data_IF_989557087543
#
_entry.id   IF_989557087543
#
_cell.length_a   1.000
_cell.length_b   1.000
_cell.length_c   1.000
_cell.angle_alpha   90.00
_cell.angle_beta   90.00
_cell.angle_gamma   90.00
#
_symmetry.space_group_name_H-M   'P 1'
#
loop_
_entity.id
_entity.type
_entity.pdbx_description
1 polymer ?
#
# COMPACT_ATOMS: atom_id res chain seq x y z
N UNK A 1 -65.59 50.44 19.31
CA UNK A 1 -64.54 49.89 20.03
C UNK A 1 -63.71 49.24 18.71
N UNK A 2 -62.79 49.71 19.06
CA UNK A 2 -61.34 48.70 17.64
C UNK A 2 -60.76 47.90 18.67
N UNK A 3 -60.88 46.67 18.90
CA UNK A 3 -60.48 45.53 19.50
C UNK A 3 -58.83 45.44 19.21
N UNK A 4 -57.61 46.07 19.38
CA UNK A 4 -56.03 46.12 19.38
C UNK A 4 -55.52 44.33 19.31
N UNK A 5 -55.26 43.41 18.59
CA UNK A 5 -54.78 41.86 19.23
C UNK A 5 -53.40 42.30 18.98
N UNK A 6 -52.64 41.80 20.16
CA UNK A 6 -51.41 41.59 20.74
C UNK A 6 -51.31 40.43 19.97
N UNK A 7 -50.51 40.20 19.08
CA UNK A 7 -49.22 38.88 18.48
C UNK A 7 -48.33 38.37 19.42
N UNK A 8 -48.23 37.63 20.50
CA UNK A 8 -46.94 37.69 21.36
C UNK A 8 -46.45 36.41 20.29
N UNK A 9 -44.78 36.85 19.76
CA UNK A 9 -44.13 35.57 19.07
C UNK A 9 -43.22 35.18 20.05
N UNK A 10 -43.20 33.78 20.24
CA UNK A 10 -42.40 32.72 20.75
C UNK A 10 -41.14 32.71 20.34
N UNK A 11 -40.38 33.27 20.47
CA UNK A 11 -38.85 32.54 20.12
C UNK A 11 -38.13 31.33 20.55
N UNK A 12 -38.31 30.29 20.19
CA UNK A 12 -38.16 29.04 20.99
C UNK A 12 -36.62 28.97 20.16
N UNK A 13 -35.65 29.15 21.01
CA UNK A 13 -34.20 28.88 21.10
C UNK A 13 -34.10 27.45 21.20
N UNK A 14 -34.13 26.64 20.34
CA UNK A 14 -33.24 26.00 20.23
C UNK A 14 -31.41 25.53 20.25
N UNK A 15 -31.64 25.47 21.74
CA UNK A 15 -29.69 25.16 22.31
C UNK A 15 -29.72 23.77 21.72
N UNK A 16 -28.85 23.65 20.57
CA UNK A 16 -28.25 22.53 19.71
C UNK A 16 -26.67 22.07 21.15
N UNK A 17 -27.18 21.61 21.99
CA UNK A 17 -25.91 20.72 22.45
C UNK A 17 -24.92 19.64 21.60
N UNK A 18 -24.36 20.37 21.48
CA UNK A 18 -23.58 19.03 20.75
C UNK A 18 -22.37 18.55 21.88
N UNK A 19 -23.03 17.59 22.06
CA UNK A 19 -21.80 17.27 22.72
C UNK A 19 -20.71 16.25 22.31
N UNK A 20 -19.53 16.91 22.40
CA UNK A 20 -18.47 16.28 21.93
C UNK A 20 -18.04 15.37 22.23
N UNK A 21 -18.16 14.44 21.14
CA UNK A 21 -18.22 12.79 20.96
C UNK A 21 -16.80 12.22 21.51
N UNK A 22 -16.76 11.36 22.73
CA UNK A 22 -15.70 10.95 23.22
C UNK A 22 -14.91 10.52 22.43
N UNK A 23 -13.52 10.92 22.60
CA UNK A 23 -12.20 10.24 21.95
C UNK A 23 -12.53 8.55 21.60
N UNK A 24 -12.18 7.94 20.70
CA UNK A 24 -11.71 7.00 20.71
C UNK A 24 -10.50 6.42 21.79
N UNK A 25 -11.02 5.42 22.82
CA UNK A 25 -9.63 4.93 23.46
C UNK A 25 -8.53 4.07 22.78
N UNK A 26 -7.43 4.43 23.27
CA UNK A 26 -6.69 3.95 22.63
C UNK A 26 -5.08 4.93 22.15
N UNK A 27 -4.50 4.69 21.54
CA UNK A 27 -3.12 5.02 20.63
C UNK A 27 -2.96 5.75 19.65
N UNK A 28 -2.37 6.75 19.27
CA UNK A 28 -2.50 6.95 17.92
C UNK A 28 -0.65 7.10 17.40
N UNK A 29 -0.50 6.09 16.52
CA UNK A 29 1.00 6.02 16.13
C UNK A 29 1.01 6.86 14.63
N UNK A 30 1.79 7.68 14.37
CA UNK A 30 2.34 8.76 13.06
C UNK A 30 3.69 9.12 12.83
N UNK A 31 4.20 9.44 11.77
CA UNK A 31 5.34 9.92 11.21
C UNK A 31 4.99 11.00 10.89
N UNK A 32 5.27 12.33 11.56
CA UNK A 32 4.99 13.40 10.78
C UNK A 32 6.34 14.34 10.05
N UNK A 33 5.71 14.86 8.60
CA UNK A 33 6.98 15.86 8.48
C UNK A 33 7.35 16.35 9.10
N UNK A 34 8.73 16.85 10.02
CA UNK A 34 9.15 17.72 10.54
C UNK A 34 10.09 18.80 9.36
N UNK A 35 9.85 19.92 10.01
CA UNK A 35 10.45 21.68 9.75
C UNK A 35 12.17 21.13 9.74
N UNK A 36 12.42 20.31 10.84
CA UNK A 36 13.67 20.43 10.85
C UNK A 36 14.98 19.13 10.27
N UNK A 37 13.91 18.39 9.59
CA UNK A 37 14.25 17.36 8.97
C UNK A 37 14.46 16.08 9.71
N UNK A 38 14.19 15.92 10.99
CA UNK A 38 14.12 15.00 11.69
C UNK A 38 13.04 13.76 11.44
N UNK A 39 13.69 12.79 11.67
CA UNK A 39 12.25 11.53 10.92
C UNK A 39 12.10 10.71 12.32
N UNK A 40 10.73 11.09 12.60
CA UNK A 40 10.49 10.49 14.17
C UNK A 40 8.96 9.78 14.02
N UNK A 41 8.61 8.39 14.58
CA UNK A 41 7.14 8.38 14.44
C UNK A 41 7.28 8.11 16.11
N UNK A 42 6.25 8.83 16.12
CA UNK A 42 5.42 8.93 17.83
C UNK A 42 4.00 8.12 17.73
N UNK A 43 3.94 7.25 18.82
CA UNK A 43 3.19 6.84 19.81
C UNK A 43 2.47 7.81 21.41
N UNK A 44 1.14 8.20 20.64
CA UNK A 44 0.58 8.95 21.79
C UNK A 44 -0.28 8.38 22.28
N UNK A 45 -1.08 8.91 23.38
CA UNK A 45 -2.51 8.69 23.99
C UNK A 45 -3.41 9.89 23.73
N UNK A 46 -4.61 9.52 24.41
CA UNK A 46 -5.42 10.52 23.86
C UNK A 46 -5.48 12.05 24.74
N UNK A 47 -4.38 12.22 25.23
CA UNK A 47 -3.96 13.26 26.01
C UNK A 47 -2.81 13.94 25.47
N UNK A 48 -2.61 13.62 24.34
CA UNK A 48 -1.45 13.57 23.28
C UNK A 48 0.14 13.76 24.42
N UNK A 49 0.06 12.97 25.64
CA UNK A 49 1.44 12.15 26.35
C UNK A 49 2.10 11.26 24.74
N UNK A 50 3.76 11.86 24.89
CA UNK A 50 4.23 10.75 24.28
C UNK A 50 4.39 9.69 25.06
N UNK A 51 3.93 8.69 24.69
CA UNK A 51 4.23 7.37 24.81
C UNK A 51 5.10 6.64 24.41
N UNK A 52 5.85 6.96 23.10
CA UNK A 52 7.04 6.21 22.92
C UNK A 52 7.10 6.98 21.89
N UNK A 53 8.96 7.04 20.92
CA UNK A 53 8.97 7.52 19.95
C UNK A 53 10.22 6.30 19.14
N UNK A 54 10.21 6.69 18.03
CA UNK A 54 11.25 6.01 17.11
C UNK A 54 12.27 6.93 16.05
N UNK A 55 13.63 6.85 16.07
CA UNK A 55 14.30 7.69 15.20
C UNK A 55 14.37 6.57 13.79
N UNK A 56 14.45 7.16 12.82
CA UNK A 56 14.70 6.85 11.77
C UNK A 56 15.92 7.72 10.61
N UNK A 57 16.53 7.13 9.90
CA UNK A 57 17.49 7.26 9.25
C UNK A 57 16.53 7.61 7.73
N UNK A 58 15.80 6.84 7.02
CA UNK A 58 15.20 7.16 6.32
C UNK A 58 13.82 7.33 5.97
N UNK A 59 13.42 8.73 5.31
CA UNK A 59 11.95 9.11 5.37
C UNK A 59 11.20 7.99 5.13
N UNK A 60 9.61 7.94 5.99
CA UNK A 60 8.42 6.69 5.65
C UNK A 60 7.97 6.56 4.21
N UNK A 61 7.48 5.67 3.55
CA UNK A 61 7.35 5.03 2.44
C UNK A 61 5.66 5.26 2.69
N UNK A 62 5.09 5.01 3.70
CA UNK A 62 4.08 4.78 4.24
C UNK A 62 3.66 4.75 5.48
N UNK A 63 2.07 4.38 6.22
CA UNK A 63 1.79 4.11 7.55
C UNK A 63 2.76 3.33 8.19
N UNK A 64 3.26 2.94 9.28
CA UNK A 64 4.14 2.45 10.41
C UNK A 64 3.04 1.78 11.07
N UNK A 65 3.41 0.51 11.53
CA UNK A 65 2.26 -0.59 11.86
C UNK A 65 2.89 -1.00 13.38
N UNK A 66 1.86 -0.93 14.24
CA UNK A 66 2.47 -1.71 16.08
C UNK A 66 2.05 -2.88 15.94
N UNK A 67 3.31 -4.08 16.08
CA UNK A 67 2.68 -5.51 15.77
C UNK A 67 3.01 -5.96 17.59
N UNK A 68 2.08 -7.00 17.53
CA UNK A 68 2.29 -7.80 18.80
C UNK A 68 3.90 -8.45 18.80
N UNK A 69 4.25 -8.53 19.98
CA UNK A 69 6.11 -8.86 20.24
C UNK A 69 5.47 -9.81 21.12
N UNK A 70 6.71 -10.76 21.18
CA UNK A 70 6.85 -12.14 21.73
C UNK A 70 5.94 -12.52 23.02
N UNK A 71 5.60 -11.41 23.93
CA UNK A 71 4.95 -11.21 25.27
C UNK A 71 4.17 -10.64 25.09
N UNK A 72 3.11 -10.31 26.16
CA UNK A 72 2.04 -9.59 26.03
C UNK A 72 2.54 -7.89 26.96
N UNK A 73 2.37 -6.82 26.75
CA UNK A 73 2.33 -5.27 27.07
C UNK A 73 2.65 -4.59 25.84
N UNK A 74 2.25 -3.48 26.08
CA UNK A 74 2.75 -2.20 24.92
C UNK A 74 4.38 -2.20 25.00
N UNK A 75 5.17 -2.16 25.47
CA UNK A 75 6.56 -2.08 25.88
C UNK A 75 6.96 -3.26 25.47
N UNK A 76 6.60 -4.27 24.68
CA UNK A 76 6.49 -5.24 24.22
C UNK A 76 6.31 -5.63 22.45
N UNK A 77 5.55 -4.25 22.28
CA UNK A 77 5.14 -4.65 20.50
C UNK A 77 6.45 -3.94 20.03
N UNK A 78 6.55 -4.44 18.68
CA UNK A 78 7.27 -4.18 17.15
C UNK A 78 6.68 -3.18 16.78
N UNK A 79 7.61 -2.34 16.23
CA UNK A 79 7.67 -1.08 14.96
C UNK A 79 7.82 -1.94 13.70
N UNK A 80 6.86 -1.95 12.75
CA UNK A 80 6.95 -2.32 11.68
C UNK A 80 7.33 -0.97 10.51
N UNK A 81 8.13 -0.17 9.98
CA UNK A 81 8.32 1.08 9.30
C UNK A 81 8.88 0.68 7.96
N UNK A 82 8.07 1.06 6.85
CA UNK A 82 8.15 1.14 5.58
C UNK A 82 8.94 2.29 5.42
N UNK A 83 9.97 1.89 4.69
CA UNK A 83 11.01 3.34 4.44
C UNK A 83 11.16 3.23 2.82
N UNK A 84 12.04 4.66 2.38
CA UNK A 84 12.13 4.86 1.32
C UNK A 84 13.32 4.78 0.99
N UNK A 85 14.06 4.37 0.14
CA UNK A 85 15.41 3.65 -0.37
C UNK A 85 16.35 5.61 -0.86
N UNK A 86 17.30 6.06 -0.89
CA UNK A 86 17.81 7.29 -1.31
C UNK A 86 17.78 7.51 -2.56
N UNK A 87 18.00 6.26 -3.29
CA UNK A 87 18.02 6.00 -4.94
C UNK A 87 17.31 4.69 -5.70
N UNK A 88 15.63 5.34 -5.46
CA UNK A 88 15.05 4.24 -6.19
C UNK A 88 15.46 4.14 -7.52
N UNK A 89 14.98 2.41 -8.02
CA UNK A 89 15.32 2.58 -9.70
C UNK A 89 14.26 2.62 -10.45
N UNK A 90 13.20 2.74 -9.65
CA UNK A 90 11.68 2.99 -10.51
C UNK A 90 11.14 4.20 -9.59
N UNK A 91 10.19 5.58 -10.00
CA UNK A 91 10.17 6.65 -9.12
C UNK A 91 9.06 7.04 -9.83
N UNK A 92 7.80 6.51 -8.51
CA UNK A 92 6.38 7.47 -8.77
C UNK A 92 6.19 7.99 -7.61
N UNK A 93 4.59 8.43 -7.50
CA UNK A 93 3.84 8.47 -6.30
C UNK A 93 4.30 7.48 -5.41
N UNK A 94 4.74 7.65 -3.87
CA UNK A 94 4.18 6.53 -3.08
C UNK A 94 5.37 5.55 -3.16
N UNK A 95 6.67 6.01 -4.11
CA UNK A 95 7.97 5.06 -3.84
C UNK A 95 8.70 4.82 -2.32
N UNK A 96 9.23 3.84 -2.35
CA UNK A 96 9.49 3.32 -1.04
C UNK A 96 10.64 2.47 -1.18
N UNK A 97 10.67 1.36 -0.87
CA UNK A 97 12.10 0.77 -0.88
C UNK A 97 12.31 -0.24 -0.11
N UNK A 98 11.98 -0.48 1.37
CA UNK A 98 12.17 -1.13 2.23
C UNK A 98 11.10 -1.19 3.58
N UNK A 99 11.28 -2.39 4.62
CA UNK A 99 10.77 -2.27 5.67
C UNK A 99 11.76 -2.36 6.74
N UNK A 100 11.70 -1.69 7.74
CA UNK A 100 12.05 -2.54 8.73
C UNK A 100 11.61 -2.39 10.01
N UNK A 101 11.85 -3.54 10.71
CA UNK A 101 11.22 -3.83 12.46
C UNK A 101 12.04 -3.83 13.55
N UNK A 102 11.36 -2.90 13.98
CA UNK A 102 12.29 -2.38 15.26
C UNK A 102 11.82 -2.53 16.77
N UNK A 103 12.76 -2.76 17.57
CA UNK A 103 11.52 -3.16 19.11
C UNK A 103 11.54 -1.41 19.59
N UNK A 104 10.52 -2.00 20.85
CA UNK A 104 10.38 -0.75 21.51
C UNK A 104 11.28 -0.05 22.06
N UNK A 105 12.59 -0.20 22.19
CA UNK A 105 13.36 0.72 22.47
C UNK A 105 14.42 1.38 21.25
N UNK A 106 13.91 0.91 19.96
CA UNK A 106 14.31 1.45 18.57
C UNK A 106 15.62 0.75 18.27
N UNK A 107 15.88 -0.39 18.85
CA UNK A 107 16.91 -1.52 17.78
C UNK A 107 16.26 -2.34 16.58
N UNK A 108 16.83 -2.04 15.52
CA UNK A 108 16.78 -2.55 14.30
C UNK A 108 16.75 -4.34 14.19
N UNK A 109 15.63 -4.80 14.57
CA UNK A 109 15.53 -6.36 14.55
C UNK A 109 15.81 -7.19 12.99
N UNK A 110 15.35 -6.53 12.03
CA UNK A 110 15.48 -7.01 10.47
C UNK A 110 15.12 -5.89 9.87
N UNK A 111 15.63 -6.11 8.27
CA UNK A 111 15.61 -5.18 7.25
C UNK A 111 15.58 -5.83 6.26
N UNK A 112 14.53 -5.56 5.09
CA UNK A 112 14.62 -6.05 4.09
C UNK A 112 14.29 -4.93 2.79
N UNK A 113 14.85 -4.94 1.66
CA UNK A 113 15.27 -3.96 1.02
C UNK A 113 14.82 -4.65 -0.50
N UNK A 114 13.68 -3.81 -0.73
CA UNK A 114 13.51 -4.28 -2.37
C UNK A 114 13.07 -3.12 -2.94
N UNK A 115 14.72 -2.83 -3.61
CA UNK A 115 14.75 -2.39 -4.38
C UNK A 115 16.07 -2.38 -5.88
N UNK A 116 15.67 -2.81 -6.43
CA UNK A 116 16.28 -3.47 -7.59
C UNK A 116 16.17 -3.15 -8.85
N UNK A 117 16.78 -3.37 -9.59
CA UNK A 117 16.45 -3.47 -11.31
C UNK A 117 15.21 -3.17 -11.47
N UNK A 118 14.77 -4.76 -11.14
CA UNK A 118 13.35 -5.59 -11.39
C UNK A 118 12.29 -5.07 -10.63
N UNK A 119 12.47 -4.79 -9.42
CA UNK A 119 11.18 -4.25 -8.66
C UNK A 119 11.65 -3.27 -7.72
N UNK A 120 10.44 -2.80 -7.30
CA UNK A 120 10.61 -1.24 -6.49
C UNK A 120 9.34 -1.58 -5.57
N UNK A 121 9.54 -1.94 -4.13
CA UNK A 121 8.27 -1.18 -3.06
C UNK A 121 8.03 -0.45 -3.17
N UNK A 122 6.41 -0.38 -3.17
CA UNK A 122 6.33 1.48 -3.09
C UNK A 122 4.49 1.25 -2.16
N UNK A 123 4.14 2.06 -1.97
CA UNK A 123 3.31 2.34 -0.84
C UNK A 123 3.22 1.41 0.63
N UNK A 124 2.23 0.28 0.60
CA UNK A 124 1.90 0.16 1.82
C UNK A 124 2.54 -1.49 2.02
N UNK A 125 2.14 -1.80 2.74
CA UNK A 125 2.64 -3.12 3.99
C UNK A 125 1.79 -4.08 4.05
N UNK A 126 1.55 -5.26 4.64
CA UNK A 126 0.28 -5.82 5.54
C UNK A 126 1.39 -6.70 6.33
N UNK A 127 1.14 -6.33 7.80
CA UNK A 127 1.66 -7.24 8.75
C UNK A 127 0.69 -8.69 8.99
N UNK A 128 1.46 -10.17 8.76
CA UNK A 128 0.53 -11.15 8.56
C UNK A 128 0.46 -12.42 10.31
N UNK A 129 -0.41 -12.59 10.65
CA UNK A 129 -0.62 -13.23 11.96
C UNK A 129 0.65 -14.10 11.97
N UNK A 130 1.09 -14.78 11.20
CA UNK A 130 2.15 -15.90 11.17
C UNK A 130 3.79 -14.98 11.39
N UNK A 131 3.76 -13.23 11.39
CA UNK A 131 5.11 -12.75 11.68
C UNK A 131 5.22 -12.47 10.31
N UNK A 132 5.39 -12.88 9.09
CA UNK A 132 5.36 -12.47 8.16
C UNK A 132 5.08 -11.36 7.41
N UNK A 133 5.56 -10.17 6.28
CA UNK A 133 4.72 -9.12 5.73
C UNK A 133 4.68 -9.51 4.40
N UNK A 134 3.88 -8.40 3.89
CA UNK A 134 3.23 -8.71 2.54
C UNK A 134 3.69 -6.85 2.06
N UNK A 135 4.32 -7.20 1.04
CA UNK A 135 5.07 -5.76 0.70
C UNK A 135 4.11 -5.64 -0.81
N UNK A 136 3.51 -4.60 -1.47
CA UNK A 136 3.64 -4.02 -2.87
C UNK A 136 4.73 -4.13 -3.27
N UNK A 137 4.65 -3.77 -5.12
CA UNK A 137 5.86 -3.53 -5.55
C UNK A 137 5.66 -3.21 -7.01
N UNK A 138 6.29 -2.62 -7.65
CA UNK A 138 6.08 -2.13 -9.45
C UNK A 138 7.39 -3.28 -9.62
N UNK A 139 7.08 -3.90 -10.85
CA UNK A 139 7.87 -5.00 -11.20
C UNK A 139 7.63 -4.16 -12.70
N UNK A 140 9.21 -3.95 -13.37
CA UNK A 140 9.42 -3.31 -14.37
C UNK A 140 9.47 -4.40 -15.77
N UNK A 141 8.70 -4.15 -16.82
CA UNK A 141 8.56 -5.15 -17.81
C UNK A 141 9.40 -3.45 -18.88
N UNK A 142 9.85 -4.14 -19.77
CA UNK A 142 10.32 -3.65 -20.82
C UNK A 142 9.35 -3.19 -22.17
N UNK A 143 9.28 -2.22 -23.20
CA UNK A 143 8.20 -2.01 -24.41
C UNK A 143 8.23 -3.33 -24.91
N UNK A 144 9.22 -4.30 -25.07
CA UNK A 144 9.05 -5.16 -26.06
C UNK A 144 8.64 -6.83 -25.33
N UNK A 145 8.90 -6.72 -23.97
CA UNK A 145 7.92 -7.76 -23.27
C UNK A 145 6.25 -7.28 -23.00
N UNK A 146 6.02 -6.13 -22.88
CA UNK A 146 4.56 -5.31 -22.97
C UNK A 146 3.60 -5.73 -24.13
N UNK A 147 4.77 -5.56 -25.18
CA UNK A 147 4.02 -5.87 -27.04
C UNK A 147 4.10 -7.57 -26.88
N UNK A 148 4.78 -7.95 -26.59
CA UNK A 148 4.71 -9.77 -26.47
C UNK A 148 3.67 -10.16 -26.03
N UNK A 149 2.95 -9.36 -25.20
CA UNK A 149 2.16 -9.68 -24.04
C UNK A 149 0.83 -9.13 -24.07
N UNK A 150 0.87 -8.42 -26.00
CA UNK A 150 -0.79 -7.40 -26.54
C UNK A 150 -1.07 -6.46 -26.42
N UNK A 151 -0.08 -5.66 -25.52
CA UNK A 151 0.15 -3.82 -25.07
C UNK A 151 -0.05 -3.55 -26.97
N UNK A 152 -1.10 -2.59 -26.95
CA UNK A 152 -1.06 -1.87 -28.22
C UNK A 152 0.18 -0.35 -28.12
N UNK A 153 -0.01 0.08 -26.99
CA UNK A 153 1.20 1.66 -26.59
C UNK A 153 1.54 1.23 -25.70
N UNK A 154 2.92 2.01 -25.46
CA UNK A 154 3.47 2.33 -24.52
C UNK A 154 4.37 3.84 -24.91
N UNK A 155 3.82 4.96 -24.53
CA UNK A 155 3.91 6.60 -24.67
C UNK A 155 4.32 7.29 -23.98
N UNK A 156 5.47 6.51 -23.08
CA UNK A 156 6.38 7.56 -21.92
C UNK A 156 7.71 7.11 -22.24
N UNK A 157 8.62 8.21 -21.77
CA UNK A 157 10.28 8.22 -22.46
C UNK A 157 10.83 6.94 -21.89
N UNK A 158 10.50 6.17 -20.73
CA UNK A 158 11.30 5.43 -20.47
C UNK A 158 11.06 4.01 -21.58
N UNK A 159 10.24 3.98 -22.19
CA UNK A 159 9.85 2.29 -22.74
C UNK A 159 9.44 2.02 -22.05
N UNK A 160 8.86 1.64 -21.29
CA UNK A 160 8.91 0.37 -20.18
C UNK A 160 6.96 0.62 -19.97
N UNK A 161 6.70 -0.14 -18.97
CA UNK A 161 5.65 -0.80 -18.15
C UNK A 161 6.03 -1.32 -16.55
N UNK A 162 5.23 -0.77 -15.67
CA UNK A 162 5.27 -0.98 -14.53
C UNK A 162 4.65 -2.02 -13.75
N UNK A 163 4.20 -2.97 -14.17
CA UNK A 163 3.36 -3.76 -13.39
C UNK A 163 3.63 -3.46 -12.00
N UNK A 164 2.64 -4.58 -11.64
CA UNK A 164 2.79 -4.50 -10.27
C UNK A 164 2.70 -6.48 -9.75
N UNK A 165 3.31 -6.61 -8.88
CA UNK A 165 3.42 -7.56 -7.87
C UNK A 165 3.96 -7.24 -6.32
N UNK A 166 3.23 -8.87 -5.66
CA UNK A 166 2.96 -8.54 -3.94
C UNK A 166 3.93 -9.76 -3.65
N UNK A 167 4.66 -9.72 -2.61
CA UNK A 167 5.82 -10.28 -2.23
C UNK A 167 5.35 -10.66 -0.81
N UNK A 168 5.14 -11.62 -0.25
CA UNK A 168 5.48 -12.20 1.26
C UNK A 168 6.74 -12.54 1.70
N UNK A 169 7.18 -11.78 3.21
CA UNK A 169 8.43 -11.98 3.36
C UNK A 169 8.64 -12.54 4.69
N UNK A 170 8.95 -13.46 5.07
CA UNK A 170 9.43 -14.12 6.02
C UNK A 170 10.99 -13.51 7.27
N UNK A 171 10.98 -12.81 8.41
CA UNK A 171 12.42 -12.48 8.98
C UNK A 171 13.13 -14.18 9.20
N UNK A 172 14.21 -13.49 9.27
CA UNK A 172 15.11 -14.43 9.63
C UNK A 172 15.87 -14.26 10.82
N UNK A 173 16.71 -15.16 10.93
CA UNK A 173 17.57 -14.59 12.19
C UNK A 173 18.68 -14.21 12.49
N UNK A 174 19.07 -14.03 10.90
CA UNK A 174 20.50 -12.95 10.53
C UNK A 174 19.99 -11.79 10.61
N UNK A 175 19.12 -11.19 10.86
CA UNK A 175 18.33 -9.41 10.92
C UNK A 175 17.75 -9.32 9.07
N UNK A 176 17.70 -10.30 8.45
CA UNK A 176 16.73 -9.80 7.25
C UNK A 176 15.57 -10.85 7.25
N UNK A 177 15.31 -10.76 5.95
CA UNK A 177 14.08 -11.57 5.71
C UNK A 177 14.63 -12.21 3.81
N UNK A 178 13.44 -13.40 3.67
CA UNK A 178 12.91 -13.81 2.70
C UNK A 178 12.36 -14.20 2.13
N UNK A 179 11.89 -14.18 0.61
CA UNK A 179 10.46 -14.28 0.30
C UNK A 179 9.98 -15.63 0.19
N UNK A 180 9.31 -15.58 0.72
CA UNK A 180 8.43 -16.76 1.03
C UNK A 180 7.67 -16.93 -0.24
N UNK A 181 6.42 -16.32 -0.57
CA UNK A 181 5.47 -16.02 -1.67
C UNK A 181 5.84 -15.43 -2.39
N UNK A 182 5.15 -15.31 -3.73
CA UNK A 182 4.79 -14.13 -4.75
C UNK A 182 3.74 -14.25 -5.68
N UNK A 183 2.88 -12.74 -5.77
CA UNK A 183 1.90 -12.44 -6.88
C UNK A 183 2.27 -11.68 -7.81
N UNK A 184 2.57 -12.19 -9.00
CA UNK A 184 2.61 -11.33 -10.29
C UNK A 184 1.70 -11.12 -11.03
N UNK A 185 1.00 -10.06 -10.74
CA UNK A 185 0.26 -9.34 -11.75
C UNK A 185 0.01 -9.51 -13.32
N UNK A 186 1.40 -9.36 -14.02
CA UNK A 186 1.46 -10.29 -14.90
C UNK A 186 1.44 -11.47 -15.03
N UNK A 187 0.87 -12.48 -14.76
CA UNK A 187 0.43 -13.25 -14.88
C UNK A 187 -0.70 -13.44 -15.10
N UNK A 188 -1.77 -12.56 -15.08
CA UNK A 188 -3.15 -12.83 -14.85
C UNK A 188 -3.68 -11.67 -16.13
N UNK A 189 -3.25 -11.82 -17.00
CA UNK A 189 -3.46 -10.72 -18.23
C UNK A 189 -4.39 -11.48 -19.40
N UNK A 190 -5.37 -10.62 -19.92
CA UNK A 190 -5.96 -10.97 -21.20
C UNK A 190 -5.63 -9.69 -21.81
N UNK A 191 -6.00 -9.74 -23.16
CA UNK A 191 -6.37 -8.95 -24.37
C UNK A 191 -7.33 -9.61 -25.42
N UNK A 192 -7.64 -8.54 -26.47
CA UNK A 192 -8.39 -9.17 -27.85
C UNK A 192 -7.66 -7.96 -28.91
N UNK A 193 -6.87 -7.60 -28.51
CA UNK A 193 -5.89 -6.86 -29.64
C UNK A 193 -5.05 -7.72 -30.69
N UNK A 194 -3.74 -8.17 -30.34
CA UNK A 194 -2.90 -9.63 -30.79
C UNK A 194 -3.48 -10.79 -30.58
N UNK A 195 -3.93 -11.20 -31.86
CA UNK A 195 -4.45 -12.55 -31.91
C UNK A 195 -3.28 -13.63 -32.03
N UNK A 196 -2.47 -13.44 -32.40
CA UNK A 196 -0.86 -14.23 -32.48
C UNK A 196 -0.58 -14.24 -30.76
N UNK A 197 -0.77 -13.43 -29.88
CA UNK A 197 -0.24 -13.15 -28.91
C UNK A 197 -0.77 -14.36 -27.62
N UNK A 198 0.10 -14.47 -26.27
CA UNK A 198 -0.69 -16.00 -25.39
C UNK A 198 -1.71 -15.66 -24.62
N UNK A 199 -1.80 -14.93 -24.66
CA UNK A 199 -3.36 -14.01 -23.22
C UNK A 199 -3.91 -13.69 -24.19
N UNK A 200 -4.60 -13.68 -25.93
CA UNK A 200 -5.32 -13.53 -26.85
C UNK A 200 -6.50 -14.43 -26.20
N UNK A 201 -7.81 -13.23 -25.63
CA UNK A 201 -9.09 -13.80 -25.20
C UNK A 201 -10.06 -12.71 -25.28
N UNK A 202 -11.58 -13.23 -25.18
CA UNK A 202 -12.54 -12.76 -24.74
C UNK A 202 -12.48 -11.58 -23.51
N UNK A 203 -12.15 -10.42 -23.48
CA UNK A 203 -12.11 -9.69 -21.91
C UNK A 203 -13.24 -9.98 -21.08
N UNK A 204 -14.47 -9.84 -21.97
CA UNK A 204 -15.16 -9.81 -20.73
C UNK A 204 -15.74 -11.59 -20.42
N UNK A 205 -15.14 -12.53 -20.90
CA UNK A 205 -15.17 -13.87 -20.49
C UNK A 205 -14.31 -13.85 -19.31
N UNK A 206 -13.28 -13.30 -19.22
CA UNK A 206 -12.11 -13.30 -18.22
C UNK A 206 -12.36 -12.25 -16.97
N UNK A 207 -13.63 -12.17 -16.34
CA UNK A 207 -13.50 -11.04 -14.93
C UNK A 207 -12.45 -11.11 -14.30
N UNK A 208 -11.78 -12.32 -13.98
CA UNK A 208 -10.52 -12.55 -13.02
C UNK A 208 -9.22 -12.23 -13.74
N UNK A 209 -8.85 -11.96 -14.54
CA UNK A 209 -8.24 -11.14 -15.51
C UNK A 209 -7.95 -9.53 -16.08
N UNK A 210 -6.61 -9.20 -15.94
CA UNK A 210 -6.64 -7.95 -16.11
C UNK A 210 -6.24 -7.51 -17.61
N UNK A 211 -7.12 -6.28 -18.07
CA UNK A 211 -7.01 -6.18 -19.72
C UNK A 211 -5.69 -5.43 -19.72
N UNK A 212 -4.68 -6.12 -20.37
CA UNK A 212 -3.42 -5.11 -20.47
C UNK A 212 -4.02 -4.03 -21.41
N UNK A 213 -4.55 -3.98 -22.21
CA UNK A 213 -4.69 -2.65 -22.47
C UNK A 213 -5.58 -1.19 -22.05
N UNK A 214 -5.90 -1.29 -20.92
CA UNK A 214 -7.10 -0.79 -20.17
C UNK A 214 -5.50 0.54 -18.91
N UNK A 215 -6.22 1.68 -19.30
CA UNK A 215 -5.25 2.76 -18.95
C UNK A 215 -3.72 2.91 -19.55
N UNK A 216 -3.57 4.12 -19.55
CA UNK A 216 -2.13 4.76 -19.53
C UNK A 216 -0.90 4.05 -18.98
N UNK A 217 0.08 3.84 -19.44
CA UNK A 217 1.16 3.68 -18.74
C UNK A 217 2.36 4.44 -18.65
N UNK A 218 2.55 5.17 -17.29
CA UNK A 218 3.40 6.63 -17.06
C UNK A 218 2.29 7.74 -17.43
N UNK A 219 1.76 7.73 -15.97
CA UNK A 219 0.71 9.13 -15.72
C UNK A 219 1.55 10.32 -15.85
N UNK A 220 0.92 11.34 -16.61
CA UNK A 220 1.76 12.72 -16.36
C UNK A 220 2.06 13.35 -15.21
N UNK A 221 1.50 12.94 -13.74
CA UNK A 221 1.53 13.36 -12.33
C UNK A 221 2.48 12.66 -11.47
N UNK A 222 3.54 13.57 -11.74
CA UNK A 222 4.15 13.41 -10.53
C UNK A 222 5.44 15.05 -10.38
N UNK A 223 5.97 15.32 -10.01
CA UNK A 223 7.14 16.58 -9.92
C UNK A 223 8.50 15.73 -11.04
N UNK A 224 8.29 16.05 -12.09
CA UNK A 224 9.42 16.64 -12.82
C UNK A 224 9.58 14.98 -13.24
N UNK A 225 9.74 13.96 -12.84
CA UNK A 225 10.38 12.63 -13.14
C UNK A 225 9.37 11.42 -14.30
N UNK A 226 9.70 10.95 -15.28
CA UNK A 226 9.41 10.36 -16.31
C UNK A 226 9.44 8.79 -15.24
N UNK A 227 7.90 8.38 -15.22
CA UNK A 227 7.89 7.14 -14.64
C UNK A 227 6.92 5.92 -15.52
N UNK A 228 6.99 4.73 -15.77
CA UNK A 228 5.78 4.00 -16.19
C UNK A 228 4.90 3.42 -15.73
N UNK A 229 4.72 3.61 -14.25
CA UNK A 229 3.76 2.97 -13.73
C UNK A 229 1.96 2.94 -13.80
N UNK A 230 1.71 1.98 -13.82
CA UNK A 230 0.61 1.30 -14.96
C UNK A 230 -0.89 1.28 -14.08
N UNK A 231 -0.96 0.58 -12.97
CA UNK A 231 -2.25 0.28 -12.33
C UNK A 231 -2.07 1.22 -10.91
N UNK A 232 -1.15 1.36 -10.66
CA UNK A 232 -0.93 2.16 -9.06
C UNK A 232 -1.44 1.28 -8.56
N UNK A 233 -0.90 0.12 -7.40
CA UNK A 233 -1.39 -0.44 -6.68
C UNK A 233 -0.60 0.77 -5.11
N UNK A 234 -1.71 0.81 -4.40
CA UNK A 234 -1.61 1.69 -3.35
C UNK A 234 -1.90 1.55 -1.63
N UNK A 235 -2.84 0.62 -1.51
CA UNK A 235 -2.85 -0.37 -0.19
C UNK A 235 -3.31 -1.48 -0.34
N UNK A 236 -2.80 -2.39 0.72
CA UNK A 236 -2.65 -4.04 0.73
C UNK A 236 -3.54 -4.14 2.30
N UNK A 237 -4.34 -5.03 2.44
CA UNK A 237 -4.80 -5.56 3.41
C UNK A 237 -5.09 -7.40 3.40
N UNK A 238 -5.26 -7.52 4.60
CA UNK A 238 -5.28 -9.19 4.66
C UNK A 238 -6.27 -9.73 5.29
N UNK A 239 -7.49 -10.92 4.54
CA UNK A 239 -8.48 -11.38 5.81
C UNK A 239 -7.87 -12.59 6.30
N UNK A 240 -7.50 -12.91 7.38
CA UNK A 240 -7.29 -14.40 8.30
C UNK A 240 -8.00 -15.32 8.10
N UNK A 241 -9.34 -15.44 8.04
CA UNK A 241 -10.58 -16.57 8.34
C UNK A 241 -10.88 -16.91 6.41
N UNK A 242 -10.09 -16.04 5.54
CA UNK A 242 -10.74 -16.40 4.04
C UNK A 242 -9.26 -16.74 3.10
N UNK A 243 -7.99 -16.54 3.82
CA UNK A 243 -6.60 -16.35 3.89
C UNK A 243 -6.77 -15.56 2.04
N UNK A 244 -6.79 -14.17 2.21
CA UNK A 244 -7.27 -13.77 0.73
C UNK A 244 -6.62 -12.20 1.35
N UNK A 245 -5.87 -11.49 -0.07
CA UNK A 245 -5.37 -10.36 0.15
C UNK A 245 -6.19 -9.52 -0.51
N UNK A 246 -6.63 -8.07 0.02
CA UNK A 246 -7.11 -7.19 -1.30
C UNK A 246 -6.38 -6.36 -1.27
N UNK A 247 -6.06 -5.98 -2.51
CA UNK A 247 -5.70 -4.40 -3.23
C UNK A 247 -6.54 -3.50 -3.71
N UNK A 248 -6.14 -2.11 -3.17
CA UNK A 248 -6.36 -1.19 -4.71
C UNK A 248 -5.86 -1.07 -5.72
N UNK A 249 -6.64 -0.66 -6.32
CA UNK A 249 -5.36 0.09 -7.47
C UNK A 249 -6.52 2.01 -7.68
N UNK A 250 -5.31 2.67 -7.66
CA UNK A 250 -5.52 4.28 -7.86
C UNK A 250 -6.02 4.62 -9.44
N UNK A 251 -5.64 3.80 -10.31
CA UNK A 251 -5.62 4.25 -11.77
C UNK A 251 -6.83 3.27 -12.36
N UNK A 252 -6.91 2.09 -11.88
CA UNK A 252 -8.35 1.50 -12.29
C UNK A 252 -9.68 1.77 -11.77
N UNK A 253 -9.59 2.65 -10.19
CA UNK A 253 -10.28 3.13 -9.42
C UNK A 253 -10.89 1.31 -8.80
N UNK A 254 -10.77 0.41 -8.88
CA UNK A 254 -10.72 -0.87 -8.36
C UNK A 254 -10.06 -1.28 -7.44
N UNK A 255 -10.94 -2.27 -6.83
CA UNK A 255 -10.18 -3.27 -5.64
C UNK A 255 -10.18 -4.65 -6.16
N UNK A 256 -9.18 -5.39 -5.78
CA UNK A 256 -9.00 -6.79 -6.25
C UNK A 256 -8.88 -7.85 -5.01
N UNK A 257 -9.32 -9.15 -5.04
CA UNK A 257 -9.20 -10.10 -3.84
C UNK A 257 -8.35 -11.42 -5.03
N UNK A 258 -6.97 -11.60 -4.12
CA UNK A 258 -6.34 -12.61 -4.38
C UNK A 258 -6.52 -13.52 -3.42
N UNK A 259 -6.53 -14.91 -4.22
CA UNK A 259 -6.21 -16.03 -2.87
C UNK A 259 -5.53 -16.21 -2.39
N UNK A 260 -4.59 -16.26 -1.22
CA UNK A 260 -3.49 -16.31 -0.74
C UNK A 260 -3.09 -17.47 0.06
N UNK A 261 -4.26 -18.60 -0.21
CA UNK A 261 -4.12 -19.98 0.21
C UNK A 261 -3.22 -20.79 -0.81
N UNK A 262 -2.93 -20.44 -1.64
CA UNK A 262 -2.54 -20.80 -2.88
C UNK A 262 -0.25 -21.31 -2.96
N UNK A 263 0.09 -21.56 -3.17
CA UNK A 263 1.35 -21.61 -3.23
C UNK A 263 1.95 -20.49 -4.51
N UNK A 264 3.16 -20.43 -4.61
CA UNK A 264 3.74 -19.36 -6.03
C UNK A 264 3.15 -19.62 -6.89
N UNK A 265 3.72 -20.76 -7.26
CA UNK A 265 2.95 -21.54 -8.63
C UNK A 265 1.86 -21.33 -9.16
N UNK A 266 0.87 -21.84 -8.41
CA UNK A 266 -0.59 -21.91 -8.17
C UNK A 266 -1.19 -20.94 -8.21
N UNK A 267 -0.32 -19.71 -7.58
CA UNK A 267 -1.20 -18.54 -8.11
C UNK A 267 -0.47 -17.34 -9.51
N UNK A 268 0.51 -18.06 -9.84
CA UNK A 268 0.51 -17.51 -11.26
C UNK A 268 -0.36 -18.21 -12.51
N UNK A 269 -1.29 -19.24 -11.94
CA UNK A 269 -2.42 -20.39 -12.64
C UNK A 269 -3.44 -18.95 -12.76
N UNK A 270 -4.14 -19.46 -13.58
CA UNK A 270 -6.03 -18.67 -13.69
C UNK A 270 -6.61 -20.02 -13.70
N UNK A 271 -6.56 -21.11 -12.96
CA UNK A 271 -7.29 -22.17 -12.41
C UNK A 271 -7.77 -21.96 -11.19
#
# INVERSE_FOLDING_TARGET
>A
MKRKYVILYFIVLSFNFSYPQEVFEGYTLFTPQTSDGQIVTYLIDVNYNIINFWEHTNGPASMAYLIPGQYPGLENTLLLYPFRVDNPTMQSGGVGGGVQCLSWSGEILWEYILANENFQHHHDIEPLPNGNVLLIAWEKKTDLEAFLMGREEIDNPLNQMWSSAIFEISPNNSGGAEVVWEWHLWDHLVQDFCSECPNYGNISNHPELFNINNGNVGAPAGPGNANADWIHLNAIDYHEDWDQIVISSRYMSEIFVIDHSTTTEESASHS
#
